data_IF_524796239936
#
_entry.id   IF_524796239936
#
_cell.length_a   1.000
_cell.length_b   1.000
_cell.length_c   1.000
_cell.angle_alpha   90.00
_cell.angle_beta   90.00
_cell.angle_gamma   90.00
#
_symmetry.space_group_name_H-M   'P 1'
#
loop_
_entity.id
_entity.type
_entity.pdbx_description
1 polymer ?
#
# COMPACT_ATOMS: atom_id res chain seq x y z
N UNK A 1 1.02 1.83 27.46
CA UNK A 1 1.04 1.67 26.04
C UNK A 1 1.29 2.75 25.29
N UNK A 2 2.68 3.28 24.73
CA UNK A 2 2.68 4.71 23.58
C UNK A 2 3.02 3.83 22.34
N UNK A 3 1.47 3.18 22.07
CA UNK A 3 1.61 3.50 20.26
C UNK A 3 2.38 4.37 19.81
N UNK A 4 3.67 4.10 19.37
CA UNK A 4 4.56 5.00 18.01
C UNK A 4 4.03 4.48 16.87
N UNK A 5 3.13 5.91 16.69
CA UNK A 5 2.58 5.95 14.85
C UNK A 5 4.21 6.06 14.27
N UNK A 6 5.19 5.39 14.27
CA UNK A 6 6.30 5.89 13.14
C UNK A 6 5.76 5.73 11.78
N UNK A 7 5.94 7.24 11.35
CA UNK A 7 5.51 7.24 10.60
C UNK A 7 6.79 7.27 9.14
N UNK A 8 7.59 5.90 9.31
CA UNK A 8 8.31 5.41 8.83
C UNK A 8 8.39 3.98 8.58
N UNK A 9 6.56 3.64 8.59
CA UNK A 9 6.31 2.25 8.02
C UNK A 9 6.26 1.78 6.37
N UNK A 10 7.46 1.68 5.86
CA UNK A 10 7.12 1.35 4.44
C UNK A 10 6.49 0.14 4.28
N UNK A 11 5.37 -0.13 3.48
CA UNK A 11 4.83 -1.27 3.62
C UNK A 11 5.04 -1.88 1.78
N UNK A 12 5.71 -3.23 1.29
CA UNK A 12 5.47 -3.73 0.81
C UNK A 12 4.75 -4.47 -0.09
N UNK A 13 4.12 -4.78 -1.09
CA UNK A 13 2.64 -5.55 -1.59
C UNK A 13 3.33 -5.91 -2.92
N UNK A 14 2.75 -7.54 -3.06
CA UNK A 14 3.45 -8.09 -4.21
C UNK A 14 1.92 -8.53 -4.95
N UNK A 15 2.15 -8.17 -6.12
CA UNK A 15 0.52 -8.29 -6.54
C UNK A 15 -0.49 -6.78 -6.85
N UNK A 16 -0.98 -6.48 -7.71
CA UNK A 16 -1.59 -5.20 -7.53
C UNK A 16 -3.07 -5.57 -8.61
N UNK A 17 -3.16 -6.21 -8.28
CA UNK A 17 -4.80 -6.42 -8.43
C UNK A 17 -6.12 -5.14 -7.66
N UNK A 18 -7.06 -5.71 -7.68
CA UNK A 18 -8.35 -5.07 -7.15
C UNK A 18 -8.17 -4.71 -5.99
N UNK A 19 -7.51 -6.03 -5.77
CA UNK A 19 -7.38 -5.86 -3.50
C UNK A 19 -5.91 -4.71 -3.60
N UNK A 20 -5.30 -5.12 -3.91
CA UNK A 20 -4.37 -4.08 -3.93
C UNK A 20 -4.75 -2.26 -4.00
N UNK A 21 -5.44 -1.94 -5.30
CA UNK A 21 -5.89 -0.68 -5.45
C UNK A 21 -6.97 -0.28 -4.16
N UNK A 22 -7.97 -1.39 -3.53
CA UNK A 22 -8.17 -1.34 -2.52
C UNK A 22 -7.68 -0.79 -1.20
N UNK A 23 -6.46 -1.52 -0.96
CA UNK A 23 -5.94 -1.81 -0.17
C UNK A 23 -4.69 0.28 0.19
N UNK A 24 -4.61 0.43 -0.93
CA UNK A 24 -4.04 2.08 -1.66
C UNK A 24 -4.82 2.86 -1.14
N UNK A 25 -6.36 2.62 -1.46
CA UNK A 25 -7.08 3.95 -1.28
C UNK A 25 -7.05 4.03 0.52
N UNK A 26 -7.43 2.51 1.29
CA UNK A 26 -7.35 2.39 3.04
C UNK A 26 -6.31 3.36 3.07
N UNK A 27 -4.80 3.23 2.78
CA UNK A 27 -3.41 3.47 3.49
C UNK A 27 -3.34 4.92 3.23
N UNK A 28 -4.36 5.81 2.38
CA UNK A 28 -3.70 6.79 2.17
C UNK A 28 -4.61 8.12 3.25
N UNK A 29 -5.72 7.04 3.78
CA UNK A 29 -6.51 7.71 5.35
C UNK A 29 -5.92 7.43 6.38
N UNK A 30 -4.53 6.31 6.47
CA UNK A 30 -3.53 6.35 7.48
C UNK A 30 -2.46 6.93 7.33
N UNK A 31 -2.24 7.89 6.33
CA UNK A 31 -0.56 8.71 5.62
C UNK A 31 0.42 7.57 5.72
N UNK A 32 0.13 6.26 5.25
CA UNK A 32 1.14 4.90 5.09
C UNK A 32 1.63 5.15 3.56
N UNK A 33 2.98 4.93 3.38
CA UNK A 33 4.21 4.84 2.76
C UNK A 33 3.94 3.42 1.65
N UNK A 34 2.86 2.81 0.87
CA UNK A 34 2.95 1.38 0.36
C UNK A 34 3.25 1.56 -1.31
N UNK A 35 4.56 0.65 -1.35
CA UNK A 35 5.04 0.21 -2.65
C UNK A 35 3.94 -0.84 -3.25
N UNK A 36 3.50 -0.75 -4.42
CA UNK A 36 3.36 -2.07 -4.89
C UNK A 36 4.38 -2.61 -6.32
N UNK A 37 4.62 -4.03 -5.83
CA UNK A 37 5.18 -4.41 -7.06
C UNK A 37 4.62 -5.67 -7.77
N UNK A 38 4.25 -5.74 -8.96
CA UNK A 38 3.10 -6.44 -9.82
C UNK A 38 4.31 -6.75 -11.39
N UNK A 39 4.08 -7.86 -12.26
CA UNK A 39 4.66 -8.37 -12.88
C UNK A 39 3.82 -7.73 -14.36
N UNK A 40 2.53 -7.66 -14.21
CA UNK A 40 1.56 -7.22 -15.31
C UNK A 40 1.81 -5.31 -15.13
N UNK A 41 2.40 -5.14 -16.29
CA UNK A 41 2.24 -3.61 -16.77
C UNK A 41 0.51 -2.44 -16.79
N UNK A 42 -0.20 -3.71 -16.99
CA UNK A 42 -1.62 -3.11 -17.01
C UNK A 42 -2.60 -3.30 -15.92
N UNK A 43 -1.61 -3.44 -14.30
CA UNK A 43 -2.00 -3.95 -13.14
C UNK A 43 -2.88 -3.02 -12.83
N UNK A 44 -4.47 -3.32 -12.29
CA UNK A 44 -5.12 -1.76 -12.11
C UNK A 44 -4.90 -1.00 -10.98
N UNK A 45 -3.47 -1.31 -9.65
CA UNK A 45 -3.43 -0.92 -8.70
C UNK A 45 -2.01 0.39 -9.25
N UNK A 46 -1.99 0.55 -10.36
CA UNK A 46 -0.94 1.70 -10.74
C UNK A 46 -1.52 3.24 -10.29
#
# INVERSE_FOLDING_TARGET
MTNRFNNSIKVGILGGGQLGRMLIQAAIDLDLNIHILDPDPDAPCR
#
